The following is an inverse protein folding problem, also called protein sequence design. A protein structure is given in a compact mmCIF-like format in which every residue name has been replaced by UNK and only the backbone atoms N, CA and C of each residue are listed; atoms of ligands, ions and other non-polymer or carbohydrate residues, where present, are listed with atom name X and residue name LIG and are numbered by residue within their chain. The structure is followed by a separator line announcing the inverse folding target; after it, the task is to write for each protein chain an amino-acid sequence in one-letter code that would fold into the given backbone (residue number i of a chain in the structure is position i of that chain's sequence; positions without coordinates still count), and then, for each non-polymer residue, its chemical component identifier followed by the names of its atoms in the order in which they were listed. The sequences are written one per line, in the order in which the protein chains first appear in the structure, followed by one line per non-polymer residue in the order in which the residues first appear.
data_IF_212832767928
#
_entry.id   IF_212832767928
#
_cell.length_a   1.000
_cell.length_b   1.000
_cell.length_c   1.000
_cell.angle_alpha   90.00
_cell.angle_beta   90.00
_cell.angle_gamma   90.00
#
_symmetry.space_group_name_H-M   'P 1'
#
loop_
_entity.id
_entity.type
_entity.pdbx_description
1 polymer ?
#
# COMPACT_ATOMS: atom_id res chain seq x y z
N UNK A 1 76.17 24.41 50.98
CA UNK A 1 75.99 22.75 50.13
C UNK A 1 75.38 22.39 49.22
N UNK A 2 76.52 22.51 47.77
CA UNK A 2 76.96 21.39 47.68
C UNK A 2 76.26 20.38 46.65
N UNK A 3 76.53 20.69 45.29
CA UNK A 3 76.77 19.51 44.45
C UNK A 3 75.37 18.90 43.78
N UNK A 4 75.17 17.91 42.33
CA UNK A 4 75.67 18.27 41.29
C UNK A 4 75.46 17.26 40.55
N UNK A 5 75.01 16.96 39.37
CA UNK A 5 75.10 15.85 37.93
C UNK A 5 73.58 15.33 37.89
N UNK A 6 73.21 14.84 36.58
CA UNK A 6 74.01 14.53 35.58
C UNK A 6 72.87 14.33 34.74
N UNK A 7 72.94 14.23 33.09
CA UNK A 7 72.45 13.90 32.36
C UNK A 7 72.63 13.03 31.64
N UNK A 8 71.41 12.21 31.28
CA UNK A 8 71.60 11.96 29.66
C UNK A 8 69.91 10.55 29.47
N UNK A 9 69.77 11.44 28.29
CA UNK A 9 68.87 10.86 26.93
C UNK A 9 68.18 9.25 26.78
N UNK A 10 67.25 8.72 26.07
CA UNK A 10 66.77 7.34 25.84
C UNK A 10 65.50 6.97 26.13
N UNK A 11 64.58 6.68 25.38
CA UNK A 11 64.09 6.19 24.12
C UNK A 11 62.79 5.69 23.77
N UNK A 12 62.28 5.59 22.51
CA UNK A 12 60.40 5.08 22.43
C UNK A 12 60.50 3.96 23.27
N UNK A 13 59.12 3.95 23.40
CA UNK A 13 57.79 3.24 22.47
C UNK A 13 56.74 3.10 23.46
N UNK A 14 55.52 3.73 23.19
CA UNK A 14 54.21 3.41 23.58
C UNK A 14 53.23 3.28 22.45
N UNK A 15 52.84 1.69 22.19
CA UNK A 15 52.02 1.56 21.54
C UNK A 15 50.53 2.66 22.27
N UNK A 16 49.85 2.69 21.69
CA UNK A 16 48.22 3.39 21.84
C UNK A 16 47.50 2.30 20.78
N UNK A 17 46.94 1.65 21.13
CA UNK A 17 45.70 1.09 20.38
C UNK A 17 44.57 2.11 20.05
N UNK A 18 44.31 2.63 19.34
CA UNK A 18 43.44 3.34 18.22
C UNK A 18 42.42 2.06 18.30
N UNK A 19 41.83 1.41 18.57
CA UNK A 19 40.53 0.81 18.39
C UNK A 19 39.69 2.14 18.05
N UNK A 20 39.66 2.37 16.34
CA UNK A 20 38.93 2.98 15.66
C UNK A 20 37.14 1.96 16.05
N UNK A 21 36.42 2.40 16.96
CA UNK A 21 34.97 1.94 16.51
C UNK A 21 34.26 1.92 15.74
N UNK A 22 34.32 0.86 14.51
CA UNK A 22 33.63 1.11 13.36
C UNK A 22 32.57 0.78 13.99
N UNK A 23 31.27 1.76 14.11
CA UNK A 23 29.84 1.34 14.16
C UNK A 23 29.63 1.00 12.56
N UNK A 24 29.36 -0.71 12.49
CA UNK A 24 28.32 -1.18 11.53
C UNK A 24 27.31 -0.77 11.73
N UNK A 25 26.89 0.49 10.79
CA UNK A 25 25.41 0.75 10.96
C UNK A 25 24.93 -0.53 10.33
N UNK A 26 24.33 -1.26 11.43
CA UNK A 26 23.33 -2.63 10.19
C UNK A 26 22.36 -1.87 9.96
N UNK A 27 22.32 -2.00 8.54
CA UNK A 27 21.60 -1.61 7.33
C UNK A 27 20.47 -2.83 7.85
N UNK A 28 19.45 -3.05 8.84
CA UNK A 28 18.05 -3.84 8.81
C UNK A 28 18.06 -3.03 7.01
N UNK A 29 17.81 -4.15 6.27
CA UNK A 29 16.96 -5.11 5.11
C UNK A 29 15.07 -4.47 5.79
N UNK A 30 14.81 -2.94 6.15
CA UNK A 30 13.36 -2.78 6.03
C UNK A 30 12.54 -3.49 5.27
N UNK A 31 11.87 -4.85 5.28
CA UNK A 31 11.16 -5.45 4.38
C UNK A 31 10.38 -4.32 4.73
N UNK A 32 9.53 -3.64 3.52
CA UNK A 32 8.82 -2.24 2.92
C UNK A 32 7.42 -3.13 3.92
N UNK A 33 6.81 -3.10 4.75
CA UNK A 33 6.22 -3.41 5.43
C UNK A 33 4.68 -2.69 5.35
N UNK A 34 4.82 -2.74 4.27
CA UNK A 34 3.30 -1.80 3.76
C UNK A 34 2.09 -2.06 4.51
N UNK A 35 1.33 -1.02 4.43
CA UNK A 35 -0.56 -1.23 5.09
C UNK A 35 -0.76 -1.91 3.64
N UNK A 36 -1.46 -3.54 4.08
CA UNK A 36 -2.42 -3.85 3.38
C UNK A 36 -3.35 -3.14 3.38
N UNK A 37 -4.84 -3.23 2.58
CA UNK A 37 -6.18 -3.01 2.47
C UNK A 37 -6.63 -3.96 2.10
N UNK A 38 -7.63 -3.87 2.21
CA UNK A 38 -8.81 -4.69 1.86
C UNK A 38 -10.20 -4.05 1.64
N UNK A 39 -11.05 -3.85 0.31
CA UNK A 39 -11.75 -3.16 0.47
C UNK A 39 -13.10 -3.56 -0.56
N UNK A 40 -14.33 -3.57 -0.11
CA UNK A 40 -15.49 -4.77 -0.86
C UNK A 40 -16.17 -3.02 -1.48
N UNK A 41 -17.05 -3.51 -2.69
CA UNK A 41 -18.16 -2.13 -3.41
C UNK A 41 -18.74 -3.98 -3.70
N UNK A 42 -20.60 -3.62 -4.37
CA UNK A 42 -21.32 -4.32 -5.32
C UNK A 42 -21.29 -3.55 -6.69
N UNK A 43 -21.07 -4.63 -7.43
CA UNK A 43 -20.76 -4.88 -8.76
C UNK A 43 -22.36 -5.02 -9.28
N UNK A 44 -22.96 -3.94 -10.29
CA UNK A 44 -24.38 -4.06 -11.00
C UNK A 44 -24.47 -5.13 -11.82
N UNK A 45 -24.88 -6.61 -11.66
CA UNK A 45 -24.94 -7.41 -12.50
C UNK A 45 -24.71 -7.45 -13.82
N UNK A 46 -25.81 -6.37 -14.22
CA UNK A 46 -26.26 -5.89 -15.95
C UNK A 46 -24.30 -5.24 -16.47
N UNK A 47 -23.30 -5.40 -15.54
CA UNK A 47 -21.97 -4.71 -15.83
C UNK A 47 -20.68 -5.59 -15.45
N UNK A 48 -21.52 -6.87 -14.96
CA UNK A 48 -20.34 -7.69 -14.78
C UNK A 48 -19.16 -8.20 -15.73
N UNK A 49 -19.55 -8.38 -16.94
CA UNK A 49 -19.13 -8.89 -17.94
C UNK A 49 -18.14 -7.81 -18.86
N UNK A 50 -18.64 -7.03 -19.04
CA UNK A 50 -18.20 -5.26 -19.18
C UNK A 50 -17.06 -5.22 -18.58
N UNK A 51 -16.96 -5.06 -16.99
CA UNK A 51 -16.23 -4.75 -15.63
C UNK A 51 -15.05 -5.45 -16.46
N UNK A 52 -15.24 -7.01 -16.32
CA UNK A 52 -14.45 -7.73 -16.32
C UNK A 52 -13.23 -7.40 -17.87
N UNK A 53 -14.09 -7.37 -18.61
CA UNK A 53 -13.33 -7.33 -20.42
C UNK A 53 -12.55 -5.51 -19.95
N UNK A 54 -13.20 -4.48 -19.60
CA UNK A 54 -12.22 -3.45 -19.00
C UNK A 54 -11.45 -3.73 -18.48
N UNK A 55 -11.09 -4.40 -17.19
CA UNK A 55 -9.98 -4.49 -16.40
C UNK A 55 -8.83 -5.33 -16.78
N UNK A 56 -9.38 -6.07 -17.85
CA UNK A 56 -8.19 -6.71 -18.51
C UNK A 56 -7.35 -6.10 -19.15
N UNK A 57 -7.73 -4.65 -19.17
CA UNK A 57 -6.72 -3.46 -19.99
C UNK A 57 -7.14 -2.32 -19.76
N UNK A 58 -6.64 -2.27 -18.36
CA UNK A 58 -6.52 -1.26 -17.64
C UNK A 58 -6.01 -0.29 -18.12
N UNK A 59 -6.08 1.53 -18.34
CA UNK A 59 -5.23 2.24 -19.29
C UNK A 59 -4.20 2.61 -18.69
N UNK A 60 -3.10 2.78 -19.51
CA UNK A 60 -1.48 2.46 -18.70
C UNK A 60 -1.44 3.89 -17.47
N UNK A 61 -2.08 4.93 -17.97
CA UNK A 61 -2.01 6.10 -17.19
C UNK A 61 -2.58 5.90 -15.87
N UNK A 62 -3.68 5.05 -15.87
CA UNK A 62 -4.09 4.61 -14.23
C UNK A 62 -2.98 3.77 -13.67
N UNK A 63 -2.61 3.04 -14.04
CA UNK A 63 -1.85 2.08 -13.34
C UNK A 63 -0.65 2.85 -13.03
N UNK A 64 0.20 3.92 -14.01
CA UNK A 64 0.95 4.43 -13.85
C UNK A 64 0.82 5.60 -12.54
N UNK A 65 -0.22 6.27 -12.21
CA UNK A 65 -1.12 6.62 -11.05
C UNK A 65 -0.76 6.02 -9.97
N UNK A 66 -1.48 4.63 -9.71
CA UNK A 66 -1.34 3.92 -9.14
C UNK A 66 0.25 3.63 -8.42
N UNK A 67 1.33 3.28 -9.10
CA UNK A 67 2.41 3.13 -8.78
C UNK A 67 3.00 4.74 -8.46
N UNK A 68 2.84 5.47 -9.17
CA UNK A 68 3.18 6.74 -8.01
C UNK A 68 2.81 6.77 -6.86
N UNK A 69 1.67 6.30 -6.65
CA UNK A 69 1.10 6.56 -5.46
C UNK A 69 1.36 4.95 -4.73
N UNK A 70 2.41 4.71 -4.84
CA UNK A 70 3.12 3.49 -4.08
C UNK A 70 2.36 2.25 -3.97
N UNK A 71 1.12 2.06 -4.43
CA UNK A 71 0.19 0.64 -4.57
C UNK A 71 0.55 0.06 -5.59
N UNK A 72 0.92 -1.31 -4.62
CA UNK A 72 1.25 -2.57 -5.21
C UNK A 72 0.70 -3.43 -5.15
N UNK A 73 0.82 -4.91 -5.41
CA UNK A 73 -0.50 -6.19 -5.33
C UNK A 73 -1.33 -5.95 -5.28
N UNK A 74 -2.34 -4.93 -6.60
CA UNK A 74 -3.31 -4.79 -6.45
C UNK A 74 -4.33 -5.79 -7.21
N UNK A 75 -4.79 -6.38 -6.28
CA UNK A 75 -5.85 -7.60 -7.36
C UNK A 75 -7.56 -7.04 -6.81
N UNK A 76 -8.63 -7.55 -7.73
CA UNK A 76 -10.02 -7.63 -7.31
C UNK A 76 -10.18 -9.13 -7.50
N UNK A 77 -11.28 -9.38 -6.79
CA UNK A 77 -12.23 -10.65 -6.90
C UNK A 77 -14.16 -10.84 -7.45
N UNK A 78 -14.03 -11.07 -8.16
CA UNK A 78 -15.72 -10.87 -7.92
C UNK A 78 -16.40 -12.34 -7.28
N UNK A 79 -17.26 -12.07 -6.56
CA UNK A 79 -18.29 -13.03 -5.94
C UNK A 79 -19.32 -12.45 -6.50
N UNK A 80 -19.69 -13.65 -7.85
CA UNK A 80 -21.29 -13.36 -8.55
C UNK A 80 -22.34 -13.73 -7.53
N UNK A 81 -22.12 -14.59 -6.49
CA UNK A 81 -23.28 -15.68 -5.67
C UNK A 81 -22.41 -16.02 -4.83
N UNK A 82 -23.18 -16.04 -2.95
CA UNK A 82 -23.08 -16.76 -2.42
C UNK A 82 -22.69 -18.27 -2.84
N UNK A 83 -21.77 -19.24 -2.19
CA UNK A 83 -22.12 -20.61 -2.34
C UNK A 83 -22.97 -21.33 -1.94
N UNK A 84 -23.87 -20.94 -1.00
CA UNK A 84 -24.95 -21.26 -0.28
C UNK A 84 -26.30 -20.78 -0.78
N UNK A 85 -27.61 -21.14 -1.31
CA UNK A 85 -28.94 -20.16 -1.48
C UNK A 85 -28.98 -19.11 -0.45
N UNK A 86 -29.87 -18.01 -0.91
CA UNK A 86 -30.34 -17.27 -0.21
C UNK A 86 -31.82 -17.80 0.47
N UNK A 87 -31.85 -17.30 1.68
CA UNK A 87 -33.28 -17.52 2.36
C UNK A 87 -34.01 -16.47 1.88
N UNK A 88 -34.05 -15.62 1.27
CA UNK A 88 -35.20 -14.39 1.15
C UNK A 88 -34.93 -14.06 -0.34
N UNK A 89 -34.30 -14.37 -0.94
CA UNK A 89 -34.35 -14.08 -2.58
C UNK A 89 -32.95 -13.59 -3.24
N UNK A 90 -32.84 -12.39 -3.61
CA UNK A 90 -31.25 -12.05 -4.13
C UNK A 90 -29.98 -12.13 -2.87
N UNK A 91 -29.02 -12.43 -2.55
CA UNK A 91 -28.08 -12.34 -1.55
C UNK A 91 -27.59 -11.00 -1.31
N UNK A 92 -27.28 -10.74 -0.24
CA UNK A 92 -26.90 -9.52 0.29
C UNK A 92 -25.16 -9.78 -0.45
N UNK A 93 -24.83 -10.58 -0.89
CA UNK A 93 -23.37 -11.24 -0.96
C UNK A 93 -22.90 -11.22 -2.14
N UNK A 94 -24.32 -11.49 -3.30
CA UNK A 94 -24.30 -11.95 -4.33
C UNK A 94 -23.50 -9.90 -4.89
N UNK A 95 -22.84 -10.41 -6.03
CA UNK A 95 -22.07 -9.43 -6.79
C UNK A 95 -20.94 -8.43 -6.07
N UNK A 96 -20.56 -9.15 -5.41
CA UNK A 96 -19.81 -8.45 -4.24
C UNK A 96 -18.28 -8.40 -5.13
N UNK A 97 -17.16 -7.20 -5.12
CA UNK A 97 -15.99 -7.01 -5.66
C UNK A 97 -15.27 -6.92 -4.10
N UNK A 98 -14.05 -7.43 -4.60
CA UNK A 98 -13.25 -7.78 -3.06
C UNK A 98 -11.96 -7.35 -3.48
N UNK A 99 -11.37 -5.91 -2.84
CA UNK A 99 -10.39 -5.32 -3.44
C UNK A 99 -8.93 -5.37 -2.44
N UNK A 100 -8.17 -5.99 -3.42
CA UNK A 100 -6.80 -5.97 -1.85
C UNK A 100 -5.44 -5.53 -2.63
N UNK A 101 -4.87 -4.85 -2.04
CA UNK A 101 -3.76 -4.15 -2.39
C UNK A 101 -2.78 -3.77 -0.85
N UNK A 102 -1.32 -3.67 -1.45
CA UNK A 102 -0.28 -3.00 -0.52
C UNK A 102 0.11 -1.56 -0.96
N UNK A 103 0.05 -1.01 0.01
CA UNK A 103 0.55 0.57 -0.05
C UNK A 103 2.04 0.70 0.90
N UNK A 104 2.70 1.03 0.34
CA UNK A 104 4.08 1.06 0.35
C UNK A 104 4.86 2.28 0.69
N UNK A 105 4.51 3.54 0.33
CA UNK A 105 4.98 4.88 0.66
C UNK A 105 5.05 5.32 2.26
N UNK A 106 4.78 6.24 2.16
CA UNK A 106 4.77 7.15 3.46
C UNK A 106 4.09 8.53 3.48
N UNK A 107 3.47 8.90 2.63
CA UNK A 107 2.09 9.96 2.91
C UNK A 107 1.13 9.36 2.21
N UNK A 108 0.29 8.49 3.39
CA UNK A 108 -0.92 8.21 2.24
C UNK A 108 -1.96 9.20 1.82
N UNK A 109 -2.49 9.99 2.82
CA UNK A 109 -3.04 11.23 2.11
C UNK A 109 -2.68 11.64 0.69
N UNK A 110 -1.76 12.41 0.55
CA UNK A 110 -0.75 13.06 -0.41
C UNK A 110 -1.08 11.92 -1.41
N UNK A 111 -0.47 10.68 -1.57
CA UNK A 111 -0.37 9.85 -2.37
C UNK A 111 -1.99 9.78 -2.61
N UNK A 112 -3.05 9.02 -2.40
CA UNK A 112 -4.64 9.07 -2.60
C UNK A 112 -5.30 10.25 -3.07
N UNK A 113 -4.39 11.88 -2.29
CA UNK A 113 -5.09 13.48 -2.66
C UNK A 113 -4.10 13.30 -4.66
N UNK A 114 -3.13 12.66 -4.51
CA UNK A 114 -2.58 12.45 -5.86
C UNK A 114 -3.34 11.62 -6.96
N UNK A 115 -3.82 10.48 -6.81
CA UNK A 115 -4.46 9.73 -7.71
C UNK A 115 -6.04 10.33 -7.61
N UNK A 116 -6.74 11.02 -6.86
CA UNK A 116 -7.72 11.56 -6.61
C UNK A 116 -8.22 13.07 -7.72
N UNK A 117 -7.02 13.39 -7.93
CA UNK A 117 -6.67 14.80 -9.04
C UNK A 117 -6.01 13.89 -10.04
N UNK A 118 -5.78 12.85 -10.16
CA UNK A 118 -5.03 12.77 -11.75
C UNK A 118 -6.32 12.45 -12.77
N UNK A 119 -6.33 12.94 -14.05
CA UNK A 119 -7.05 13.13 -14.96
C UNK A 119 -7.69 11.86 -16.03
N UNK A 120 -6.74 10.95 -16.07
CA UNK A 120 -7.35 9.15 -16.27
C UNK A 120 -7.50 8.76 -15.60
N UNK A 121 -7.20 8.86 -14.18
CA UNK A 121 -8.05 8.29 -13.39
C UNK A 121 -9.42 9.02 -12.71
N UNK A 122 -9.43 10.02 -13.28
CA UNK A 122 -11.10 10.69 -12.77
C UNK A 122 -12.07 10.48 -14.38
N UNK A 123 -11.11 10.33 -14.94
CA UNK A 123 -11.84 9.40 -16.36
C UNK A 123 -12.24 7.87 -16.33
N UNK A 124 -11.58 7.49 -15.66
CA UNK A 124 -11.54 6.00 -15.54
C UNK A 124 -12.86 5.77 -14.38
N UNK A 125 -12.68 6.22 -13.53
CA UNK A 125 -14.08 6.36 -12.78
C UNK A 125 -15.57 6.86 -13.21
N UNK A 126 -15.08 7.87 -14.18
CA UNK A 126 -16.57 8.13 -14.76
C UNK A 126 -16.97 6.88 -15.62
N UNK A 127 -16.31 5.82 -15.78
CA UNK A 127 -16.44 4.82 -16.66
C UNK A 127 -16.65 3.53 -15.46
N UNK A 128 -16.52 3.66 -14.81
CA UNK A 128 -16.46 2.38 -13.86
C UNK A 128 -17.62 2.85 -12.61
N UNK A 129 -18.19 3.72 -11.79
CA UNK A 129 -18.61 4.19 -10.72
C UNK A 129 -19.86 3.78 -11.32
N UNK A 130 -20.60 4.25 -12.45
CA UNK A 130 -21.17 3.31 -13.07
C UNK A 130 -22.17 2.11 -13.23
N UNK A 131 -21.07 1.18 -13.07
CA UNK A 131 -20.92 -0.36 -12.78
C UNK A 131 -20.91 -0.44 -11.75
N UNK A 132 -20.81 0.10 -10.66
CA UNK A 132 -20.15 0.09 -9.52
C UNK A 132 -22.03 0.21 -8.26
N UNK A 133 -21.49 0.00 -7.14
CA UNK A 133 -22.61 0.30 -6.10
C UNK A 133 -22.02 0.25 -4.47
N UNK A 134 -21.85 1.79 -3.98
CA UNK A 134 -20.97 1.96 -2.58
C UNK A 134 -21.94 0.90 -1.63
N UNK A 135 -21.42 0.60 -0.40
CA UNK A 135 -21.76 -0.15 0.31
C UNK A 135 -22.37 0.81 1.47
N UNK A 136 -21.75 1.96 1.05
CA UNK A 136 -21.32 3.11 2.21
C UNK A 136 -23.02 3.99 1.81
N UNK A 137 -23.52 4.22 2.78
CA UNK A 137 -25.18 4.89 2.50
C UNK A 137 -24.39 6.78 2.19
N UNK A 138 -25.18 7.14 1.15
CA UNK A 138 -24.43 8.14 0.92
C UNK A 138 -23.93 8.56 -0.17
N UNK A 139 -23.02 7.41 -0.36
CA UNK A 139 -21.76 7.82 -1.37
C UNK A 139 -22.27 8.11 -2.71
N UNK A 140 -21.17 8.70 -3.55
CA UNK A 140 -21.96 9.42 -5.09
C UNK A 140 -20.52 9.33 -6.11
N UNK A 141 -20.04 8.54 -5.69
CA UNK A 141 -18.87 8.08 -6.77
C UNK A 141 -17.29 8.01 -5.91
N UNK A 142 -16.31 7.89 -6.89
CA UNK A 142 -14.59 7.43 -6.49
C UNK A 142 -14.65 8.90 -6.14
N UNK A 143 -14.85 10.24 -6.75
CA UNK A 143 -14.09 11.67 -6.57
C UNK A 143 -14.36 12.28 -5.21
N UNK A 144 -15.73 11.71 -4.72
CA UNK A 144 -16.13 12.40 -3.36
C UNK A 144 -15.67 11.66 -2.15
N UNK A 145 -14.57 10.80 -2.71
CA UNK A 145 -14.15 9.68 -1.46
C UNK A 145 -15.62 8.52 -0.74
N UNK A 146 -14.66 7.57 -0.12
CA UNK A 146 -15.62 6.98 0.54
C UNK A 146 -16.15 5.86 -0.73
N UNK A 147 -15.87 5.52 -1.90
CA UNK A 147 -16.56 4.88 -2.74
C UNK A 147 -17.17 3.24 -2.10
N UNK A 148 -15.49 3.23 -1.95
CA UNK A 148 -15.58 1.38 -1.50
C UNK A 148 -15.44 1.58 0.28
N UNK A 149 -15.99 0.40 0.47
CA UNK A 149 -16.17 -0.35 1.92
C UNK A 149 -14.80 -0.71 2.66
N UNK A 150 -14.20 -0.17 3.58
CA UNK A 150 -12.78 -0.92 3.74
C UNK A 150 -13.12 -2.01 5.03
N UNK A 151 -12.20 -2.97 4.87
CA UNK A 151 -12.28 -4.37 5.64
C UNK A 151 -11.31 -4.22 6.46
N UNK A 152 -11.50 -4.75 7.65
CA UNK A 152 -10.82 -4.80 9.12
C UNK A 152 -9.32 -6.07 8.61
N UNK A 153 -8.01 -5.83 8.26
CA UNK A 153 -7.45 -6.73 8.82
C UNK A 153 -7.08 -7.52 10.23
N UNK A 154 -8.00 -8.52 10.56
CA UNK A 154 -7.86 -9.23 11.61
C UNK A 154 -6.79 -10.64 11.27
N UNK A 155 -5.97 -10.73 10.84
CA UNK A 155 -5.08 -11.68 10.62
C UNK A 155 -3.93 -10.72 9.47
N UNK A 156 -2.93 -12.30 9.59
CA UNK A 156 -1.71 -12.14 8.88
C UNK A 156 -0.37 -12.71 9.18
N UNK A 157 0.32 -13.43 7.94
CA UNK A 157 1.36 -13.82 8.07
C UNK A 157 2.29 -14.04 6.68
N UNK A 158 3.55 -13.56 6.64
CA UNK A 158 4.13 -13.11 5.63
C UNK A 158 5.51 -13.91 5.56
N UNK A 159 5.26 -15.33 6.18
CA UNK A 159 5.72 -16.59 5.64
C UNK A 159 7.74 -16.91 5.69
#
# INVERSE_FOLDING_TARGET
MARGGTELVGDRIGYSNNIVHITIISMESSTTTGKRICQVIKLRKEHAEEYKRIHASVWPGVLAALRKAHIIDYSMHFLPSPPFPSQAGESELAGLLIATFKYVGSDWEGDIRAVAQDEETRRWWAVTDGMQESLRMGAVGSEAGGWWWDCEEVFRFEG
#
